data_IF_236470477499
#
_entry.id   IF_236470477499
#
_cell.length_a   1.000
_cell.length_b   1.000
_cell.length_c   1.000
_cell.angle_alpha   90.00
_cell.angle_beta   90.00
_cell.angle_gamma   90.00
#
_symmetry.space_group_name_H-M   'P 1'
#
loop_
_entity.id
_entity.type
_entity.pdbx_description
1 polymer ?
#
# COMPACT_ATOMS: atom_id res chain seq x y z
N UNK A 1 -35.61 13.61 10.54
CA UNK A 1 -34.57 14.73 9.76
C UNK A 1 -33.00 13.82 10.19
N UNK A 2 -32.80 13.50 9.39
CA UNK A 2 -31.39 12.50 9.06
C UNK A 2 -30.38 13.48 9.12
N UNK A 3 -29.44 13.29 10.03
CA UNK A 3 -27.82 13.76 10.08
C UNK A 3 -27.12 13.23 8.81
N UNK A 4 -27.09 14.20 7.75
CA UNK A 4 -25.91 13.80 6.57
C UNK A 4 -24.69 14.02 7.40
N UNK A 5 -23.88 12.27 7.21
CA UNK A 5 -22.72 12.61 7.89
C UNK A 5 -21.46 13.43 6.60
N UNK A 6 -21.33 14.36 7.04
CA UNK A 6 -20.10 15.15 6.47
C UNK A 6 -19.07 14.13 6.38
N UNK A 7 -18.71 14.30 4.72
CA UNK A 7 -17.45 13.60 4.03
C UNK A 7 -16.22 14.35 4.51
N UNK A 8 -15.42 14.16 5.51
CA UNK A 8 -13.94 14.77 5.79
C UNK A 8 -13.60 15.48 4.53
N UNK A 9 -12.26 16.28 4.34
CA UNK A 9 -11.60 16.32 3.11
C UNK A 9 -10.87 15.55 2.94
N UNK A 10 -10.41 15.34 2.28
CA UNK A 10 -9.12 14.49 2.03
C UNK A 10 -8.19 15.20 1.82
N UNK A 11 -7.93 15.79 2.73
CA UNK A 11 -6.40 16.69 3.17
C UNK A 11 -5.25 15.84 3.13
N UNK A 12 -4.27 16.07 1.77
CA UNK A 12 -3.03 15.66 1.33
C UNK A 12 -2.00 15.72 2.13
N UNK A 13 -2.51 15.46 3.75
CA UNK A 13 -1.53 16.10 4.62
C UNK A 13 -0.66 14.59 4.68
N UNK A 14 0.57 14.80 4.91
CA UNK A 14 2.00 13.80 5.49
C UNK A 14 1.80 12.90 6.68
N UNK A 15 0.68 13.70 7.75
CA UNK A 15 0.54 12.98 9.02
C UNK A 15 -0.66 12.15 9.02
N UNK A 16 -1.73 12.76 8.58
CA UNK A 16 -2.84 11.76 7.94
C UNK A 16 -2.67 10.82 7.49
N UNK A 17 -1.92 10.88 6.19
CA UNK A 17 -1.31 9.95 5.76
C UNK A 17 -0.85 8.27 6.80
N UNK A 18 0.22 8.65 7.39
CA UNK A 18 1.23 8.31 8.78
C UNK A 18 -0.15 7.68 9.58
N UNK A 19 -0.70 7.92 9.78
CA UNK A 19 -1.99 7.83 10.75
C UNK A 19 -3.15 6.75 10.12
N UNK A 20 -3.17 6.53 8.72
CA UNK A 20 -3.56 5.54 7.86
C UNK A 20 -2.58 4.48 7.98
N UNK A 21 -0.67 5.17 7.48
CA UNK A 21 -0.09 3.75 7.44
C UNK A 21 0.37 2.98 8.52
N UNK A 22 -0.15 3.23 9.74
CA UNK A 22 0.06 2.31 11.37
C UNK A 22 -0.92 1.46 11.11
N UNK A 23 -2.18 1.47 10.36
CA UNK A 23 -2.92 -0.03 10.52
C UNK A 23 -3.35 -1.04 9.46
N UNK A 24 -3.57 0.11 8.61
CA UNK A 24 -4.09 -0.48 7.51
C UNK A 24 -3.09 -1.71 6.62
N UNK A 25 -1.98 -0.96 5.89
CA UNK A 25 -1.17 -1.81 5.37
C UNK A 25 -0.78 -2.58 5.90
N UNK A 26 -0.13 -2.98 6.83
CA UNK A 26 0.49 -4.17 7.66
C UNK A 26 -0.94 -5.51 7.52
N UNK A 27 -1.81 -4.89 7.65
CA UNK A 27 -3.39 -5.89 7.94
C UNK A 27 -3.33 -6.25 6.74
N UNK A 28 -3.83 -5.70 5.74
CA UNK A 28 -4.20 -6.26 4.17
C UNK A 28 -2.83 -7.29 3.76
N UNK A 29 -1.87 -6.96 4.33
CA UNK A 29 -0.38 -7.96 3.93
C UNK A 29 -0.54 -9.18 4.49
N UNK A 30 -0.65 -9.64 5.74
CA UNK A 30 -1.02 -10.29 6.49
C UNK A 30 -1.56 -11.73 6.31
N UNK A 31 -2.16 -11.40 4.90
CA UNK A 31 -2.90 -12.44 3.93
C UNK A 31 -2.42 -12.96 3.43
N UNK A 32 -1.49 -12.70 2.61
CA UNK A 32 -1.02 -13.09 1.37
C UNK A 32 0.44 -13.77 1.43
N UNK A 33 0.78 -14.63 1.39
CA UNK A 33 1.74 -15.79 0.90
C UNK A 33 3.26 -14.64 0.14
N UNK A 34 3.73 -14.03 0.98
CA UNK A 34 4.86 -12.95 0.65
C UNK A 34 5.69 -13.31 1.33
N UNK A 35 7.05 -13.29 0.52
CA UNK A 35 8.70 -13.36 0.93
C UNK A 35 8.64 -11.79 2.22
N UNK A 36 9.54 -11.92 2.70
CA UNK A 36 9.91 -11.30 3.37
C UNK A 36 10.73 -9.78 2.48
N UNK A 37 11.48 -10.18 1.31
CA UNK A 37 11.99 -9.55 0.41
C UNK A 37 10.66 -8.20 -0.32
N UNK A 38 9.40 -9.00 -0.99
CA UNK A 38 8.34 -8.44 -1.58
C UNK A 38 7.31 -7.68 -0.26
N UNK A 39 7.63 -8.40 1.18
CA UNK A 39 6.83 -7.49 1.97
C UNK A 39 7.28 -6.27 2.08
N UNK A 40 8.31 -6.02 2.44
CA UNK A 40 9.24 -5.04 2.89
C UNK A 40 9.40 -3.95 1.17
N UNK A 41 9.54 -4.69 0.02
CA UNK A 41 8.93 -3.53 -0.98
C UNK A 41 7.91 -2.94 -1.06
N UNK A 42 7.18 -3.95 -1.02
CA UNK A 42 5.24 -2.71 -0.96
C UNK A 42 5.29 -1.98 0.27
N UNK A 43 5.36 -2.63 1.39
CA UNK A 43 6.10 -1.28 2.67
C UNK A 43 6.83 -0.03 2.00
N UNK A 44 8.00 -0.15 1.05
CA UNK A 44 8.85 0.81 0.55
C UNK A 44 7.78 1.81 -0.58
N UNK A 45 7.10 1.26 -1.43
CA UNK A 45 6.39 1.59 -2.50
C UNK A 45 5.29 2.80 -1.84
N UNK A 46 5.00 1.69 -0.60
CA UNK A 46 3.99 2.50 0.22
C UNK A 46 4.50 4.10 0.85
N UNK A 47 5.90 4.55 1.53
CA UNK A 47 6.33 4.80 2.08
C UNK A 47 6.70 5.75 1.32
N UNK A 48 7.69 5.68 0.02
CA UNK A 48 7.84 6.38 -1.54
C UNK A 48 7.78 6.56 -2.32
N UNK A 49 6.51 7.16 -2.37
CA UNK A 49 5.51 7.22 -3.87
C UNK A 49 6.26 7.91 -5.14
N UNK A 50 7.35 8.37 -4.78
CA UNK A 50 8.24 8.97 -5.59
C UNK A 50 9.11 8.05 -6.42
N UNK A 51 9.21 6.92 -5.66
CA UNK A 51 10.30 6.24 -6.25
C UNK A 51 9.34 5.11 -7.33
N UNK A 52 9.69 4.90 -8.19
CA UNK A 52 9.30 3.61 -9.15
C UNK A 52 9.13 2.39 -8.85
N UNK A 53 8.62 1.70 -9.21
CA UNK A 53 8.17 0.34 -8.62
C UNK A 53 9.50 -0.93 -9.53
N UNK A 54 10.19 0.04 -10.54
CA UNK A 54 11.44 -0.72 -10.68
C UNK A 54 12.58 -0.29 -10.35
N UNK A 55 12.56 0.69 -9.66
CA UNK A 55 13.74 1.13 -8.56
C UNK A 55 13.47 0.35 -7.08
N UNK A 56 12.30 0.50 -6.44
CA UNK A 56 12.15 -0.29 -5.37
C UNK A 56 12.22 -1.87 -5.40
N UNK A 57 11.88 -2.04 -6.48
CA UNK A 57 12.27 -3.86 -6.75
C UNK A 57 13.64 -4.35 -7.06
N UNK A 58 14.21 -3.31 -7.47
CA UNK A 58 15.55 -3.58 -7.56
C UNK A 58 16.59 -3.28 -6.34
N UNK A 59 15.85 -2.64 -5.44
CA UNK A 59 16.36 -2.36 -4.07
C UNK A 59 16.72 -3.65 -3.03
N UNK A 60 15.24 -4.31 -2.98
CA UNK A 60 14.85 -5.32 -2.79
C UNK A 60 14.74 -6.75 -3.13
N UNK A 61 15.85 -6.58 -4.49
CA UNK A 61 16.10 -7.75 -5.69
C UNK A 61 14.58 -8.17 -5.37
N UNK A 62 13.35 -7.78 -5.72
CA UNK A 62 12.11 -8.93 -6.11
C UNK A 62 12.17 -8.24 -7.50
N UNK A 63 10.93 -9.16 -8.55
CA UNK A 63 10.93 -8.77 -9.82
C UNK A 63 9.68 -7.43 -9.90
N UNK A 64 9.79 -6.75 -10.66
CA UNK A 64 9.01 -5.59 -10.49
C UNK A 64 7.70 -6.15 -11.37
N UNK A 65 7.61 -6.91 -12.20
CA UNK A 65 6.14 -7.24 -12.38
C UNK A 65 5.07 -7.66 -11.13
N UNK A 66 6.04 -8.75 -10.76
CA UNK A 66 5.68 -9.49 -9.80
C UNK A 66 5.07 -8.15 -8.58
N UNK A 67 6.29 -7.20 -8.29
CA UNK A 67 5.82 -6.44 -7.31
C UNK A 67 4.53 -5.59 -7.66
N UNK A 68 4.33 -4.95 -9.04
CA UNK A 68 3.22 -4.22 -9.18
C UNK A 68 2.34 -4.75 -8.98
N UNK A 69 1.73 -6.04 -9.92
CA UNK A 69 0.91 -6.98 -9.44
C UNK A 69 0.47 -6.95 -8.12
N UNK A 70 1.44 -7.73 -7.00
CA UNK A 70 0.96 -7.60 -5.66
C UNK A 70 0.61 -6.38 -4.69
N UNK A 71 0.96 -5.39 -5.35
CA UNK A 71 0.76 -3.57 -4.92
C UNK A 71 -0.94 -3.47 -5.54
N UNK A 72 -1.47 -3.99 -6.66
CA UNK A 72 -2.44 -3.43 -7.16
C UNK A 72 -3.53 -4.46 -7.00
N UNK A 73 -3.01 -5.96 -6.54
CA UNK A 73 -3.84 -7.03 -6.05
C UNK A 73 -4.24 -6.71 -4.61
N UNK A 74 -3.41 -6.26 -3.78
CA UNK A 74 -3.43 -5.71 -2.54
C UNK A 74 -4.16 -4.61 -2.27
N UNK A 75 -3.76 -3.82 -2.99
CA UNK A 75 -4.12 -2.26 -2.80
C UNK A 75 -5.19 -1.65 -3.53
N UNK A 76 -5.54 -2.08 -4.07
CA UNK A 76 -6.41 -1.10 -5.39
C UNK A 76 -7.50 -1.88 -5.62
N UNK A 77 -7.58 -3.18 -5.96
CA UNK A 77 -8.43 -3.91 -5.55
C UNK A 77 -8.19 -5.50 -4.92
N UNK A 78 -8.46 -5.63 -3.50
CA UNK A 78 -8.50 -6.80 -3.04
C UNK A 78 -9.43 -7.61 -3.46
N UNK A 79 -8.83 -8.81 -4.54
CA UNK A 79 -9.81 -9.80 -5.66
C UNK A 79 -9.96 -10.56 -4.24
N UNK A 80 -11.20 -10.66 -4.05
CA UNK A 80 -11.93 -11.37 -3.44
C UNK A 80 -12.38 -12.63 -3.48
N UNK A 81 -11.03 -13.51 -2.61
CA UNK A 81 -10.68 -14.98 -3.33
C UNK A 81 -10.98 -15.55 -2.30
#
# INVERSE_FOLDING_TARGET
MMPQLATPPLGHDAATRRERASTVPVAALRGHDLTVAERSALLDCYANSDRTFLEIATAHGVDRERLQELWFDIFLAPSRR
#
